data_IF_567710980787
#
_entry.id   IF_567710980787
#
_cell.length_a   1.000
_cell.length_b   1.000
_cell.length_c   1.000
_cell.angle_alpha   90.00
_cell.angle_beta   90.00
_cell.angle_gamma   90.00
#
_symmetry.space_group_name_H-M   'P 1'
#
loop_
_entity.id
_entity.type
_entity.pdbx_description
1 polymer ?
#
# COMPACT_ATOMS: atom_id res chain seq x y z
N UNK A 1 12.73 -30.32 -19.12
CA UNK A 1 13.60 -29.12 -19.13
C UNK A 1 11.94 -27.74 -18.91
N UNK A 2 12.15 -27.51 -17.61
CA UNK A 2 10.02 -26.91 -16.98
C UNK A 2 11.22 -25.98 -16.51
N UNK A 3 11.80 -24.72 -17.10
CA UNK A 3 12.44 -23.62 -16.47
C UNK A 3 11.48 -22.24 -17.18
N UNK A 4 10.30 -22.09 -17.42
CA UNK A 4 10.42 -20.56 -17.75
C UNK A 4 9.11 -20.17 -16.62
N UNK A 5 8.61 -21.04 -16.19
CA UNK A 5 7.39 -20.94 -15.31
C UNK A 5 7.30 -20.57 -14.20
N UNK A 6 8.27 -20.82 -13.32
CA UNK A 6 8.51 -20.89 -12.05
C UNK A 6 9.82 -19.38 -11.93
N UNK A 7 10.53 -18.80 -12.51
CA UNK A 7 10.77 -17.54 -12.67
C UNK A 7 10.08 -16.19 -12.95
N UNK A 8 9.03 -16.86 -13.65
CA UNK A 8 7.89 -15.46 -13.71
C UNK A 8 7.11 -15.35 -12.56
N UNK A 9 6.52 -16.29 -11.89
CA UNK A 9 6.22 -16.56 -10.63
C UNK A 9 6.72 -16.09 -9.73
N UNK A 10 8.13 -16.34 -9.33
CA UNK A 10 8.76 -15.80 -8.74
C UNK A 10 8.76 -14.33 -8.25
N UNK A 11 9.04 -13.67 -9.62
CA UNK A 11 9.36 -12.32 -9.86
C UNK A 11 7.91 -11.31 -9.62
N UNK A 12 6.95 -12.24 -9.93
CA UNK A 12 5.59 -11.60 -9.56
C UNK A 12 5.11 -11.82 -8.19
N UNK A 13 5.57 -12.78 -7.46
CA UNK A 13 5.14 -12.86 -5.93
C UNK A 13 6.12 -11.95 -5.28
N UNK A 14 7.27 -11.81 -5.55
CA UNK A 14 8.42 -10.21 -5.06
C UNK A 14 7.77 -8.90 -5.29
N UNK A 15 7.45 -8.89 -6.46
CA UNK A 15 6.65 -7.74 -6.40
C UNK A 15 5.40 -7.58 -6.17
N UNK A 16 4.65 -8.68 -5.47
CA UNK A 16 3.19 -8.42 -4.81
C UNK A 16 3.96 -8.14 -3.37
N UNK A 17 4.80 -8.87 -2.68
CA UNK A 17 5.44 -8.67 -1.74
C UNK A 17 5.62 -7.44 -1.17
N UNK A 18 6.53 -6.72 -2.59
CA UNK A 18 7.10 -5.47 -2.17
C UNK A 18 6.14 -4.51 -2.68
N UNK A 19 4.94 -4.37 -3.26
CA UNK A 19 3.85 -3.53 -3.24
C UNK A 19 2.37 -3.30 -2.24
N UNK A 20 2.77 -4.51 -1.13
CA UNK A 20 2.15 -4.52 0.40
C UNK A 20 3.26 -4.14 0.92
N UNK A 21 4.52 -4.62 1.14
CA UNK A 21 5.34 -4.02 2.27
C UNK A 21 5.54 -2.41 1.97
N UNK A 22 5.63 -2.22 1.31
CA UNK A 22 6.19 -0.55 0.67
C UNK A 22 4.99 0.47 1.45
N UNK A 23 3.79 0.07 1.10
CA UNK A 23 3.07 1.29 1.50
C UNK A 23 2.69 0.74 3.05
N UNK A 24 2.84 -0.30 3.07
CA UNK A 24 2.72 -0.47 5.13
C UNK A 24 3.67 -0.23 5.66
N UNK A 25 5.17 0.06 5.30
CA UNK A 25 6.39 0.29 6.00
C UNK A 25 5.85 2.53 6.12
N UNK A 26 5.93 3.13 4.87
CA UNK A 26 5.72 4.18 4.07
C UNK A 26 4.53 4.12 5.40
N UNK A 27 3.63 4.15 5.49
CA UNK A 27 2.18 4.32 6.75
C UNK A 27 3.04 4.36 8.11
N UNK A 28 3.46 3.19 8.26
CA UNK A 28 4.68 3.36 9.76
C UNK A 28 5.62 4.22 9.62
N UNK A 29 6.29 4.42 8.70
CA UNK A 29 7.08 5.96 8.72
C UNK A 29 6.58 6.99 9.06
N UNK A 30 5.30 7.48 8.19
CA UNK A 30 4.59 8.89 8.51
C UNK A 30 4.02 8.58 9.58
N UNK A 31 3.04 7.89 9.89
CA UNK A 31 2.82 7.96 11.84
C UNK A 31 3.40 7.90 12.68
N UNK A 32 4.69 7.79 12.62
CA UNK A 32 5.73 7.68 13.70
C UNK A 32 6.48 9.06 13.62
N UNK A 33 6.71 10.32 12.26
CA UNK A 33 7.25 11.19 11.81
C UNK A 33 6.02 12.25 12.14
N UNK A 34 4.61 11.83 11.89
CA UNK A 34 3.09 12.95 12.57
C UNK A 34 3.48 12.94 14.14
N UNK A 35 3.86 11.38 14.58
CA UNK A 35 3.64 11.08 15.79
C UNK A 35 5.08 12.44 16.42
N UNK A 36 5.96 12.39 16.14
CA UNK A 36 7.31 12.81 16.33
C UNK A 36 7.20 14.71 16.43
N UNK A 37 6.02 15.02 15.08
CA UNK A 37 5.93 16.25 15.03
C UNK A 37 4.68 17.18 16.17
N UNK A 38 3.76 15.94 16.41
CA UNK A 38 2.90 16.18 17.44
C UNK A 38 2.94 16.54 18.63
N UNK A 39 4.54 16.31 19.00
CA UNK A 39 5.30 15.85 20.40
C UNK A 39 5.77 17.74 20.48
N UNK A 40 5.53 18.95 19.35
CA UNK A 40 5.26 20.15 19.74
C UNK A 40 3.98 20.84 20.79
N UNK A 41 5.00 21.44 22.16
CA UNK A 41 4.04 21.57 23.13
C UNK A 41 3.27 23.54 22.30
N UNK A 42 2.16 23.06 22.41
CA UNK A 42 1.81 25.06 21.90
C UNK A 42 0.28 25.35 21.09
N UNK A 43 0.44 24.31 19.89
CA UNK A 43 -1.04 24.73 19.02
C UNK A 43 -2.39 24.13 18.64
N UNK A 44 -3.18 24.74 19.45
CA UNK A 44 -5.12 24.51 19.48
C UNK A 44 -5.26 23.48 18.84
N UNK A 45 -6.14 22.51 20.21
CA UNK A 45 -6.03 21.28 20.37
C UNK A 45 -7.76 20.88 19.21
N UNK A 46 -7.41 21.74 18.19
CA UNK A 46 -8.27 20.83 16.73
C UNK A 46 -7.64 20.58 15.27
N UNK A 47 -6.54 21.55 15.18
CA UNK A 47 -6.43 21.72 13.79
C UNK A 47 -5.17 20.59 13.42
N UNK A 48 -4.35 20.22 14.92
CA UNK A 48 -3.43 18.69 14.73
C UNK A 48 -4.04 17.66 14.36
N UNK A 49 -4.89 17.65 15.00
CA UNK A 49 -6.20 16.33 15.41
C UNK A 49 -6.77 16.19 13.73
N UNK A 50 -7.65 17.40 13.27
CA UNK A 50 -8.29 16.77 12.06
C UNK A 50 -7.23 16.98 11.26
N UNK A 51 -6.38 17.40 10.99
CA UNK A 51 -4.49 16.93 9.75
C UNK A 51 -4.56 15.73 10.12
N UNK A 52 -4.33 15.18 11.14
CA UNK A 52 -4.13 13.99 11.34
C UNK A 52 -4.85 12.87 11.16
N UNK A 53 -6.45 13.29 11.08
CA UNK A 53 -7.54 12.19 10.67
C UNK A 53 -7.54 11.87 9.00
N UNK A 54 -7.60 13.72 8.74
CA UNK A 54 -7.33 13.29 7.21
C UNK A 54 -5.94 12.84 6.60
N UNK A 55 -4.88 12.64 7.24
CA UNK A 55 -3.75 12.01 6.63
C UNK A 55 -3.77 10.60 6.46
N UNK A 56 -4.10 10.35 8.16
CA UNK A 56 -4.97 8.55 8.24
C UNK A 56 -6.34 8.35 7.38
N UNK A 57 -7.10 9.28 7.01
CA UNK A 57 -8.17 8.78 6.09
C UNK A 57 -7.95 8.62 4.61
N UNK A 58 -6.59 9.56 4.53
CA UNK A 58 -6.13 9.56 2.74
C UNK A 58 -5.52 8.34 2.57
N UNK A 59 -4.57 7.73 3.68
CA UNK A 59 -3.69 7.03 4.01
C UNK A 59 -4.71 5.66 3.87
N UNK A 60 -5.56 6.07 4.28
CA UNK A 60 -6.00 4.11 4.21
C UNK A 60 -7.10 4.06 3.02
N UNK A 61 -7.14 5.30 2.24
CA UNK A 61 -7.54 5.55 1.03
C UNK A 61 -6.56 5.04 0.03
N UNK A 62 -5.42 5.38 -0.41
CA UNK A 62 -4.37 4.93 -1.21
C UNK A 62 -4.37 3.44 -0.45
N UNK A 63 -4.24 2.41 0.66
CA UNK A 63 -3.91 1.67 0.49
C UNK A 63 -5.20 0.97 0.55
N UNK A 64 -6.24 0.64 0.23
CA UNK A 64 -7.09 0.48 -0.34
C UNK A 64 -7.49 0.46 -1.66
N UNK A 65 -7.02 1.45 -2.63
CA UNK A 65 -6.78 1.55 -3.91
C UNK A 65 -5.60 0.52 -4.26
N UNK A 66 -4.36 0.60 -3.35
CA UNK A 66 -3.39 -0.08 -4.12
C UNK A 66 -4.00 -1.61 -4.30
N UNK A 67 -4.60 -1.86 -2.56
CA UNK A 67 -4.97 -3.45 -2.20
C UNK A 67 -5.99 -3.91 -3.63
N UNK A 68 -6.88 -2.85 -3.79
CA UNK A 68 -7.96 -2.90 -5.41
C UNK A 68 -7.32 -3.03 -6.25
N UNK A 69 -6.49 -2.24 -6.83
CA UNK A 69 -5.36 -2.49 -8.19
C UNK A 69 -4.82 -4.01 -8.33
N UNK A 70 -4.17 -4.16 -7.22
CA UNK A 70 -3.24 -5.57 -7.27
C UNK A 70 -4.41 -7.09 -7.18
N UNK A 71 -5.28 -6.52 -6.41
CA UNK A 71 -7.05 -7.75 -6.70
C UNK A 71 -7.56 -7.35 -7.96
N UNK A 72 -7.69 -6.55 -8.81
CA UNK A 72 -8.08 -6.03 -10.20
C UNK A 72 -6.96 -6.80 -11.46
N UNK A 73 -5.65 -6.57 -10.91
CA UNK A 73 -4.53 -6.81 -11.74
C UNK A 73 -3.96 -8.38 -11.24
N UNK A 74 -4.34 -9.26 -10.35
CA UNK A 74 -4.66 -10.67 -10.17
C UNK A 74 -5.31 -10.96 -10.75
N UNK A 75 -6.46 -10.55 -10.86
CA UNK A 75 -8.00 -11.14 -11.44
C UNK A 75 -7.48 -11.21 -13.04
N UNK A 76 -7.14 -10.01 -13.47
CA UNK A 76 -6.96 -9.62 -14.91
C UNK A 76 -5.58 -10.51 -15.31
N UNK A 77 -4.67 -10.77 -14.81
CA UNK A 77 -3.37 -11.62 -15.02
C UNK A 77 -3.67 -12.93 -14.66
N UNK A 78 -4.80 -13.70 -14.00
CA UNK A 78 -5.15 -15.28 -14.02
C UNK A 78 -6.26 -15.53 -15.21
N UNK A 79 -6.95 -14.64 -15.96
CA UNK A 79 -7.73 -14.68 -16.90
C UNK A 79 -6.84 -14.27 -18.29
N UNK A 80 -5.67 -15.00 -18.38
CA UNK A 80 -5.41 -15.47 -19.91
C UNK A 80 -6.44 -16.01 -20.90
N UNK A 81 -5.90 -15.50 -21.44
CA UNK A 81 -7.13 -15.36 -23.22
C UNK A 81 -7.35 -16.74 -23.25
N UNK A 82 -9.07 -16.93 -23.11
CA UNK A 82 -9.49 -17.97 -23.20
C UNK A 82 -9.86 -18.03 -24.93
N UNK A 83 -9.20 -18.58 -25.76
CA UNK A 83 -8.88 -18.73 -27.15
C UNK A 83 -10.07 -19.88 -27.34
N UNK A 84 -10.93 -19.67 -28.24
CA UNK A 84 -11.95 -20.68 -28.46
C UNK A 84 -11.49 -22.02 -29.15
#
# INVERSE_FOLDING_TARGET
MSEPIHARSALRLRLLLSAVFVPLFLAGAVFFGVWAADTAPGDSPGRGMLVVVAVVCAALTLLAAADLLVVVRRLTSGRGPRSP
#
